data_IF_112463342681
#
_entry.id   IF_112463342681
#
_cell.length_a   1.000
_cell.length_b   1.000
_cell.length_c   1.000
_cell.angle_alpha   90.00
_cell.angle_beta   90.00
_cell.angle_gamma   90.00
#
_symmetry.space_group_name_H-M   'P 1'
#
loop_
_entity.id
_entity.type
_entity.pdbx_description
1 polymer ?
#
# COMPACT_ATOMS: atom_id res chain seq x y z
N UNK A 1 11.40 -5.23 -1.94
CA UNK A 1 10.99 -6.24 -2.87
C UNK A 1 11.70 -5.86 -3.84
N UNK A 2 11.50 -6.86 -4.54
CA UNK A 2 12.86 -7.15 -6.12
C UNK A 2 11.80 -8.32 -6.65
N UNK A 3 11.37 -7.79 -8.26
CA UNK A 3 10.33 -8.78 -8.61
C UNK A 3 10.64 -8.08 -10.43
N UNK A 4 10.77 -9.24 -11.14
CA UNK A 4 10.81 -9.29 -12.52
C UNK A 4 10.15 -8.40 -13.79
N UNK A 5 9.93 -7.43 -14.18
CA UNK A 5 8.98 -6.81 -15.38
C UNK A 5 9.03 -7.34 -16.86
N UNK A 6 9.21 -7.85 -17.12
CA UNK A 6 9.50 -8.62 -18.14
C UNK A 6 10.26 -9.90 -18.70
N UNK A 7 9.65 -10.25 -19.73
CA UNK A 7 10.74 -11.91 -20.40
C UNK A 7 12.05 -11.84 -20.66
N UNK A 8 13.06 -10.69 -20.24
CA UNK A 8 14.04 -10.14 -20.09
C UNK A 8 14.75 -10.50 -19.05
N UNK A 9 13.75 -10.51 -17.92
CA UNK A 9 14.23 -11.27 -16.37
C UNK A 9 14.76 -9.49 -16.07
N UNK A 10 14.61 -8.20 -16.43
CA UNK A 10 15.12 -6.98 -15.65
C UNK A 10 14.18 -7.33 -14.40
N UNK A 11 14.92 -6.32 -13.81
CA UNK A 11 14.22 -6.57 -12.02
C UNK A 11 13.91 -5.10 -11.83
N UNK A 12 12.43 -5.20 -11.45
CA UNK A 12 12.34 -3.51 -10.76
C UNK A 12 12.91 -4.11 -8.99
N UNK A 13 13.08 -2.95 -8.53
CA UNK A 13 13.80 -2.76 -7.10
C UNK A 13 13.26 -1.53 -6.35
N UNK A 14 11.94 -1.93 -5.42
CA UNK A 14 11.62 -0.91 -4.19
C UNK A 14 12.17 -1.21 -2.99
N UNK A 15 12.73 0.01 -2.52
CA UNK A 15 13.39 -0.37 -1.14
C UNK A 15 12.15 1.33 -0.34
N UNK A 16 11.68 0.47 0.63
CA UNK A 16 10.84 1.69 1.65
C UNK A 16 12.27 1.98 3.23
N UNK A 17 12.20 3.19 3.21
CA UNK A 17 12.79 3.45 4.74
C UNK A 17 12.31 4.34 5.37
N UNK A 18 12.23 4.08 6.65
CA UNK A 18 11.44 5.30 7.45
C UNK A 18 12.93 6.32 7.65
N UNK A 19 12.36 7.57 7.28
CA UNK A 19 13.61 8.53 7.52
C UNK A 19 12.87 9.46 8.32
N UNK A 20 13.59 10.28 9.56
CA UNK A 20 13.09 11.54 9.91
C UNK A 20 12.79 12.90 9.05
N UNK A 21 13.47 13.22 7.95
CA UNK A 21 13.69 14.01 7.66
C UNK A 21 14.17 13.76 5.76
N UNK A 22 12.99 14.01 4.89
CA UNK A 22 13.41 14.02 3.49
C UNK A 22 13.89 15.24 2.61
N UNK A 23 15.39 14.47 2.30
CA UNK A 23 15.78 15.18 1.45
C UNK A 23 16.54 14.84 0.32
N UNK A 24 15.90 14.56 -1.27
CA UNK A 24 15.67 13.70 -2.36
C UNK A 24 17.20 13.76 -2.68
N UNK A 25 18.21 14.42 -2.44
CA UNK A 25 19.63 14.49 -2.55
C UNK A 25 20.62 13.89 -1.80
N UNK A 26 19.55 13.24 -0.23
CA UNK A 26 20.37 12.40 0.71
C UNK A 26 20.23 10.93 0.61
N UNK A 27 20.05 10.17 -1.15
CA UNK A 27 19.73 9.36 -1.01
C UNK A 27 20.79 8.19 -0.20
N UNK A 28 21.94 8.47 -0.44
CA UNK A 28 23.54 7.51 0.33
C UNK A 28 23.03 7.66 1.39
N UNK A 29 22.59 8.13 2.21
CA UNK A 29 22.39 8.47 4.04
C UNK A 29 21.67 7.44 4.38
N UNK A 30 20.56 7.32 3.53
CA UNK A 30 19.25 6.70 3.31
C UNK A 30 19.86 5.18 3.12
N UNK A 31 20.89 4.93 1.97
CA UNK A 31 21.16 3.57 1.13
C UNK A 31 21.77 2.83 2.45
N UNK A 32 23.32 3.69 3.35
CA UNK A 32 23.79 3.36 3.78
C UNK A 32 23.15 2.22 5.19
N UNK A 33 21.94 3.03 5.73
CA UNK A 33 21.42 2.14 6.95
C UNK A 33 20.95 1.01 6.48
N UNK A 34 20.82 0.69 5.13
CA UNK A 34 20.20 -0.39 4.64
C UNK A 34 21.14 -1.53 4.36
N UNK A 35 22.21 -0.87 3.85
CA UNK A 35 22.87 -1.64 3.56
C UNK A 35 23.86 -2.28 4.82
N UNK A 36 24.27 -1.46 6.29
CA UNK A 36 24.64 -1.58 6.98
C UNK A 36 23.74 -2.83 7.86
N UNK A 37 22.74 -2.90 7.51
CA UNK A 37 21.42 -4.05 7.89
C UNK A 37 21.90 -5.41 7.50
N UNK A 38 22.21 -5.22 5.53
CA UNK A 38 22.39 -6.26 4.73
C UNK A 38 23.50 -6.35 3.75
N UNK A 39 24.45 -6.32 3.88
CA UNK A 39 25.64 -5.69 2.63
C UNK A 39 25.19 -6.49 1.56
N UNK A 40 24.55 -7.59 1.22
CA UNK A 40 24.03 -8.80 0.21
C UNK A 40 23.32 -7.55 -0.99
N UNK A 41 22.87 -6.53 -0.40
CA UNK A 41 22.20 -5.60 -0.81
C UNK A 41 22.87 -4.25 -1.82
N UNK A 42 24.01 -4.54 -1.39
CA UNK A 42 25.10 -2.96 -1.91
C UNK A 42 25.22 -3.58 -3.04
N UNK A 43 25.25 -4.08 -3.97
CA UNK A 43 25.54 -4.30 -5.45
C UNK A 43 24.04 -3.83 -6.28
N UNK A 44 22.72 -4.07 -5.14
CA UNK A 44 21.57 -3.68 -5.88
C UNK A 44 21.42 -2.01 -6.00
N UNK A 45 22.09 -1.30 -5.37
CA UNK A 45 21.64 -0.16 -5.07
C UNK A 45 22.99 0.64 -6.52
N UNK A 46 23.55 0.34 -7.15
CA UNK A 46 24.94 0.95 -7.78
C UNK A 46 24.14 1.61 -9.10
N UNK A 47 22.65 1.33 -9.45
CA UNK A 47 22.20 1.83 -10.44
C UNK A 47 21.79 3.15 -9.81
N UNK A 48 21.02 4.36 -10.86
CA UNK A 48 20.79 5.30 -11.00
C UNK A 48 18.96 5.09 -10.04
N UNK A 49 19.39 6.05 -8.56
CA UNK A 49 19.01 5.80 -7.69
C UNK A 49 17.64 7.09 -7.80
N UNK A 50 16.42 6.89 -7.54
CA UNK A 50 15.04 8.15 -7.22
C UNK A 50 14.66 7.70 -5.79
N UNK A 51 14.23 8.75 -5.71
CA UNK A 51 13.54 9.01 -3.87
C UNK A 51 12.56 9.37 -3.81
N UNK A 52 11.26 9.00 -3.60
CA UNK A 52 10.01 10.01 -3.42
C UNK A 52 9.26 9.76 -2.17
N UNK A 53 9.15 10.73 -1.92
CA UNK A 53 8.24 10.57 0.15
C UNK A 53 6.66 9.73 0.12
N UNK A 54 6.59 8.98 1.03
CA UNK A 54 5.38 8.43 1.08
C UNK A 54 4.24 9.70 1.61
N UNK A 55 3.04 10.04 1.04
CA UNK A 55 1.78 10.50 1.70
C UNK A 55 1.18 9.32 1.90
N UNK A 56 -0.42 9.67 2.25
CA UNK A 56 -1.40 8.74 2.45
C UNK A 56 -2.39 9.78 3.18
N UNK A 57 -3.59 9.76 2.78
CA UNK A 57 -5.09 10.42 2.94
C UNK A 57 -5.14 9.72 4.67
N UNK A 58 -5.05 10.93 5.65
CA UNK A 58 -5.33 11.09 7.21
C UNK A 58 -7.00 10.45 7.54
N UNK A 59 -7.91 11.46 6.49
CA UNK A 59 -9.70 10.99 6.54
C UNK A 59 -9.93 11.14 5.05
N UNK A 60 -11.08 10.19 5.38
CA UNK A 60 -12.03 9.78 3.86
C UNK A 60 -12.97 10.65 4.73
N UNK A 61 -13.53 11.67 3.05
CA UNK A 61 -14.16 12.71 3.31
C UNK A 61 -14.59 12.58 2.04
N UNK A 62 -15.76 13.21 2.34
CA UNK A 62 -17.14 12.76 0.87
C UNK A 62 -17.10 14.48 0.01
N UNK A 63 -17.35 14.07 -0.91
CA UNK A 63 -17.10 15.88 -1.70
C UNK A 63 -18.58 16.62 -1.42
N UNK A 64 -18.12 18.17 -0.99
CA UNK A 64 -18.74 19.14 -0.99
C UNK A 64 -19.85 19.15 -1.49
N UNK A 65 -20.16 18.88 -2.80
CA UNK A 65 -20.90 19.22 -4.11
C UNK A 65 -20.94 18.30 -4.42
N UNK A 66 -22.09 17.82 -4.66
CA UNK A 66 -23.28 16.30 -4.71
C UNK A 66 -23.05 15.93 -5.97
N UNK A 67 -22.76 16.66 -6.90
CA UNK A 67 -22.12 15.88 -8.59
C UNK A 67 -21.11 16.07 -8.86
N UNK A 68 -20.07 15.84 -7.84
CA UNK A 68 -18.60 15.77 -8.13
C UNK A 68 -18.24 14.73 -6.74
N UNK A 69 -17.15 13.83 -7.75
CA UNK A 69 -17.02 12.45 -7.21
C UNK A 69 -15.24 12.62 -6.77
N UNK A 70 -14.77 12.07 -5.80
CA UNK A 70 -13.42 11.76 -5.82
C UNK A 70 -13.60 10.06 -6.13
N UNK A 71 -12.32 10.04 -6.81
CA UNK A 71 -11.66 8.14 -7.13
C UNK A 71 -10.43 8.07 -7.32
N UNK A 72 -10.05 7.14 -6.80
CA UNK A 72 -8.51 6.37 -6.90
C UNK A 72 -7.36 7.70 -5.28
N UNK A 73 -6.94 7.90 -5.48
CA UNK A 73 -6.29 8.64 -4.36
C UNK A 73 -6.60 10.31 -4.23
N UNK A 74 -7.18 10.77 -4.99
CA UNK A 74 -8.47 11.56 -4.66
C UNK A 74 -9.13 11.32 -3.61
N UNK A 75 -9.62 9.83 -3.53
CA UNK A 75 -10.60 9.45 -2.74
C UNK A 75 -9.84 9.28 -1.00
N UNK A 76 -9.09 8.49 -1.49
CA UNK A 76 -8.04 7.84 -0.39
C UNK A 76 -6.40 7.35 -0.58
N UNK A 77 -5.29 7.95 -0.82
CA UNK A 77 -3.97 7.43 -0.96
C UNK A 77 -3.91 6.61 0.24
N UNK A 78 -3.31 5.65 -0.10
CA UNK A 78 -2.79 4.38 0.25
C UNK A 78 -1.10 4.14 0.37
N UNK A 79 -0.69 3.79 1.46
CA UNK A 79 0.43 3.07 1.43
C UNK A 79 0.37 2.11 0.75
N UNK A 80 1.97 1.58 0.03
CA UNK A 80 2.09 0.82 -0.79
C UNK A 80 2.31 -0.64 -0.38
N UNK A 81 2.15 -0.96 1.05
CA UNK A 81 2.54 -2.25 1.36
C UNK A 81 1.25 -3.05 1.10
N UNK A 82 0.49 -3.07 0.66
CA UNK A 82 -0.16 -3.70 -0.48
C UNK A 82 -0.30 -3.89 -1.74
N UNK A 83 -0.34 -2.60 -2.36
CA UNK A 83 -0.05 -2.00 -3.64
C UNK A 83 -1.63 -2.17 -4.30
N UNK A 84 -2.21 -1.95 -3.40
CA UNK A 84 -3.80 -1.95 -3.70
C UNK A 84 -4.63 -0.26 -4.11
N UNK A 85 -3.52 0.68 -4.49
CA UNK A 85 -3.86 2.35 -4.76
C UNK A 85 -4.32 2.57 -6.08
N UNK A 86 -3.56 1.40 -7.07
CA UNK A 86 -4.33 1.44 -8.10
C UNK A 86 -5.42 0.72 -8.42
N UNK A 87 -5.19 -1.06 -8.25
CA UNK A 87 -7.07 -1.28 -7.91
C UNK A 87 -8.02 -0.48 -7.07
N UNK A 88 -8.12 0.17 -6.41
CA UNK A 88 -9.02 0.96 -5.79
C UNK A 88 -9.60 1.56 -6.52
N UNK A 89 -8.45 2.57 -6.86
CA UNK A 89 -9.25 2.84 -8.28
C UNK A 89 -9.72 2.69 -9.42
N UNK A 90 -9.35 1.51 -9.98
CA UNK A 90 -10.64 0.80 -10.88
C UNK A 90 -11.77 0.18 -10.26
N UNK A 91 -11.61 -0.37 -8.72
CA UNK A 91 -13.18 -0.52 -8.05
C UNK A 91 -14.13 1.09 -8.27
N UNK A 92 -13.15 2.06 -7.68
CA UNK A 92 -14.10 3.16 -7.48
C UNK A 92 -14.95 3.57 -9.07
N UNK A 93 -13.70 3.31 -9.95
CA UNK A 93 -14.50 3.91 -11.36
C UNK A 93 -15.50 2.80 -11.64
N UNK A 94 -15.64 1.53 -11.58
CA UNK A 94 -16.77 0.68 -11.51
C UNK A 94 -17.73 0.72 -10.61
N UNK A 95 -17.73 1.28 -9.90
CA UNK A 95 -18.65 0.97 -8.69
C UNK A 95 -19.59 2.85 -9.32
N UNK A 96 -18.74 3.62 -9.16
CA UNK A 96 -19.51 4.80 -9.84
C UNK A 96 -20.08 5.21 -11.01
N UNK A 97 -19.37 4.26 -12.00
CA UNK A 97 -20.44 3.63 -13.45
C UNK A 97 -21.54 3.00 -12.94
N UNK A 98 -21.87 2.15 -12.12
CA UNK A 98 -23.28 1.05 -11.56
C UNK A 98 -24.01 1.67 -11.44
N UNK A 99 -23.34 2.80 -10.57
CA UNK A 99 -24.75 3.66 -9.56
C UNK A 99 -25.13 4.69 -10.67
N UNK A 100 -23.80 5.31 -11.82
CA UNK A 100 -24.98 5.86 -12.64
C UNK A 100 -25.97 5.31 -13.41
N UNK A 101 -25.60 4.19 -14.09
CA UNK A 101 -26.33 3.32 -15.27
C UNK A 101 -27.75 2.50 -14.68
N UNK A 102 -28.00 2.60 -13.22
CA UNK A 102 -29.06 2.46 -12.24
C UNK A 102 -29.71 3.23 -12.06
N UNK A 103 -29.24 4.65 -12.51
CA UNK A 103 -30.26 5.60 -12.00
C UNK A 103 -30.58 5.86 -10.45
N UNK A 104 -29.39 5.42 -9.73
CA UNK A 104 -29.70 5.34 -8.34
C UNK A 104 -30.02 6.41 -7.21
N UNK A 105 -31.34 6.85 -6.59
CA UNK A 105 -31.19 7.49 -5.75
C UNK A 105 -30.49 8.05 -4.36
N UNK A 106 -30.27 9.33 -4.84
CA UNK A 106 -28.54 9.66 -3.90
C UNK A 106 -27.58 9.17 -4.17
N UNK A 107 -26.81 8.76 -5.28
CA UNK A 107 -25.67 8.13 -5.52
C UNK A 107 -24.30 8.32 -4.60
N UNK A 108 -24.36 9.72 -4.34
CA UNK A 108 -23.10 10.24 -3.59
C UNK A 108 -22.99 9.69 -2.40
N UNK A 109 -24.34 9.34 -1.41
CA UNK A 109 -24.37 8.83 -0.34
C UNK A 109 -24.18 7.23 -0.57
N UNK A 110 -24.67 6.85 -1.32
CA UNK A 110 -24.37 5.25 -1.84
C UNK A 110 -23.35 4.84 -2.34
N UNK A 111 -22.52 5.72 -3.25
CA UNK A 111 -20.54 5.51 -3.56
C UNK A 111 -20.23 5.77 -2.23
N UNK A 112 -20.33 6.72 -1.38
CA UNK A 112 -19.66 7.19 -0.46
C UNK A 112 -19.34 6.01 0.88
N UNK A 113 -20.86 5.71 1.37
CA UNK A 113 -20.77 4.84 2.16
C UNK A 113 -19.65 3.41 1.64
N UNK A 114 -20.48 3.02 0.57
CA UNK A 114 -19.63 1.58 0.21
C UNK A 114 -18.03 1.63 -0.28
N UNK A 115 -17.92 2.99 -0.49
CA UNK A 115 -16.10 2.87 -0.63
C UNK A 115 -15.47 3.51 0.73
N UNK A 116 -15.92 4.46 1.31
CA UNK A 116 -15.08 4.95 2.31
C UNK A 116 -15.31 3.22 3.32
N UNK A 117 -15.90 2.38 3.36
CA UNK A 117 -16.03 1.36 4.00
C UNK A 117 -14.89 0.43 3.53
N UNK A 118 -14.91 -0.06 2.27
CA UNK A 118 -13.91 -0.83 1.27
C UNK A 118 -12.43 -0.58 1.79
N UNK A 119 -12.39 1.36 1.66
CA UNK A 119 -10.98 1.84 1.40
C UNK A 119 -10.47 1.66 3.03
N UNK A 120 -11.34 2.10 3.88
CA UNK A 120 -11.05 1.48 5.44
C UNK A 120 -10.10 0.23 5.91
N UNK A 121 -10.78 -1.08 5.39
CA UNK A 121 -10.43 -1.95 5.35
C UNK A 121 -8.90 -2.46 4.38
N UNK A 122 -8.98 -1.87 3.39
CA UNK A 122 -7.35 -1.73 2.60
C UNK A 122 -6.32 -0.68 3.50
N UNK A 123 -6.92 0.07 3.97
CA UNK A 123 -5.94 1.06 4.86
C UNK A 123 -5.50 0.51 6.10
N UNK A 124 -6.27 -0.15 6.98
CA UNK A 124 -6.07 -0.96 7.79
C UNK A 124 -4.82 -1.78 7.67
N UNK A 125 -5.23 -2.69 6.62
CA UNK A 125 -4.24 -3.70 6.29
C UNK A 125 -3.00 -3.36 5.77
N UNK A 126 -2.75 -1.97 4.62
CA UNK A 126 -1.68 -1.53 4.36
C UNK A 126 -0.97 -0.85 5.85
N UNK A 127 -1.92 -0.15 6.74
CA UNK A 127 -1.07 0.09 8.18
C UNK A 127 -0.35 -0.75 8.80
N UNK A 128 -0.85 -1.95 9.01
CA UNK A 128 -0.49 -3.12 9.88
C UNK A 128 0.64 -3.89 8.97
N UNK A 129 0.73 -3.54 8.21
CA UNK A 129 2.14 -4.46 7.19
C UNK A 129 2.84 -3.55 7.33
N UNK A 130 2.75 -1.84 6.84
CA UNK A 130 4.17 -1.06 7.25
C UNK A 130 4.46 -0.70 8.43
N UNK A 131 3.67 -0.96 9.91
CA UNK A 131 4.27 -1.48 11.03
C UNK A 131 4.92 -2.44 11.07
N UNK A 132 4.68 -3.86 10.92
CA UNK A 132 5.28 -4.86 11.28
C UNK A 132 6.57 -5.24 10.29
N UNK A 133 6.38 -4.47 8.92
CA UNK A 133 7.35 -4.86 8.08
C UNK A 133 8.89 -4.18 8.54
N UNK A 134 8.84 -3.05 9.11
CA UNK A 134 9.54 -2.30 9.64
C UNK A 134 10.28 -1.71 11.06
N UNK A 135 9.65 -3.34 11.63
CA UNK A 135 10.38 -3.39 13.58
C UNK A 135 11.94 -3.73 13.33
N UNK A 136 12.57 -3.01 13.53
CA UNK A 136 14.17 -2.77 13.97
C UNK A 136 14.59 -3.61 15.27
N UNK A 137 13.87 -3.64 16.23
CA UNK A 137 14.49 -4.17 17.26
C UNK A 137 14.67 -5.84 16.66
N UNK A 138 15.84 -6.33 17.70
CA UNK A 138 16.21 -8.17 17.12
C UNK A 138 15.11 -9.08 17.55
N UNK A 139 14.55 -8.81 18.80
CA UNK A 139 13.22 -8.95 19.67
C UNK A 139 12.23 -8.98 18.71
N UNK A 140 11.81 -8.09 18.68
CA UNK A 140 10.48 -7.57 17.58
C UNK A 140 10.93 -8.35 16.10
N UNK A 141 11.64 -8.33 15.87
CA UNK A 141 12.06 -8.70 14.11
C UNK A 141 11.59 -10.24 14.78
N UNK A 142 12.21 -10.82 15.47
CA UNK A 142 12.32 -12.51 15.89
C UNK A 142 10.84 -12.91 16.36
N UNK A 143 10.35 -12.16 16.76
CA UNK A 143 8.54 -12.61 17.24
C UNK A 143 8.06 -12.28 15.76
N UNK A 144 7.49 -11.67 15.28
CA UNK A 144 7.36 -11.26 13.70
C UNK A 144 7.70 -12.43 12.71
N UNK A 145 8.88 -12.61 13.15
CA UNK A 145 8.92 -13.99 12.15
C UNK A 145 8.52 -14.84 12.66
N UNK A 146 8.33 -15.43 13.76
CA UNK A 146 7.75 -16.55 14.16
C UNK A 146 6.23 -16.63 13.99
N UNK A 147 5.92 -15.39 14.18
CA UNK A 147 3.83 -15.23 13.82
C UNK A 147 4.02 -15.42 12.29
N UNK A 148 4.80 -14.83 10.88
CA UNK A 148 4.57 -14.36 10.08
C UNK A 148 4.82 -16.23 9.46
N UNK A 149 5.55 -16.99 9.79
CA UNK A 149 5.77 -18.00 9.61
C UNK A 149 4.80 -19.16 9.82
N UNK A 150 4.04 -18.87 11.22
CA UNK A 150 2.62 -19.80 11.40
C UNK A 150 1.48 -19.16 11.07
N UNK A 151 1.28 -17.96 10.79
CA UNK A 151 0.04 -17.51 10.19
C UNK A 151 -0.03 -17.64 8.75
N UNK A 152 1.27 -17.55 8.05
CA UNK A 152 1.34 -17.62 6.53
C UNK A 152 0.73 -19.55 6.05
N UNK A 153 1.13 -20.25 7.10
CA UNK A 153 0.56 -21.63 7.03
C UNK A 153 -0.90 -21.96 7.10
N UNK A 154 -1.17 -20.77 7.73
CA UNK A 154 -3.09 -21.16 7.71
C UNK A 154 -3.75 -20.65 7.01
N UNK A 155 -4.48 -21.15 6.28
CA UNK A 155 -5.50 -20.82 5.10
C UNK A 155 -6.50 -19.89 5.43
N UNK A 156 -6.54 -20.16 6.54
CA UNK A 156 -8.55 -19.51 6.99
C UNK A 156 -7.17 -17.79 7.32
N UNK A 157 -6.47 -17.83 8.17
CA UNK A 157 -5.63 -16.51 7.91
C UNK A 157 -5.23 -16.11 6.60
N UNK A 158 -5.28 -16.60 5.72
CA UNK A 158 -4.73 -16.37 4.21
C UNK A 158 -5.74 -15.89 3.98
N UNK A 159 -7.20 -16.70 3.71
CA UNK A 159 -8.63 -16.23 3.10
C UNK A 159 -9.02 -15.09 3.90
N UNK A 160 -9.05 -14.91 5.32
CA UNK A 160 -9.63 -13.52 6.13
C UNK A 160 -8.36 -12.69 5.88
N UNK A 161 -7.33 -12.59 5.75
CA UNK A 161 -5.93 -11.04 6.06
C UNK A 161 -6.10 -10.55 4.30
N UNK A 162 -5.79 -11.37 3.17
CA UNK A 162 -5.54 -11.42 2.20
C UNK A 162 -7.00 -11.23 1.05
N UNK A 163 -7.53 -12.66 1.04
CA UNK A 163 -8.98 -12.67 0.64
C UNK A 163 -10.10 -11.46 1.03
N UNK A 164 -9.98 -11.25 2.10
CA UNK A 164 -10.75 -9.37 2.25
C UNK A 164 -10.27 -8.29 1.48
N UNK A 165 -9.50 -8.42 0.89
CA UNK A 165 -8.81 -7.56 0.09
C UNK A 165 -8.35 -7.93 -1.30
N UNK A 166 -8.10 -8.82 -1.66
CA UNK A 166 -8.28 -9.49 -3.15
C UNK A 166 -9.22 -10.28 -3.25
N UNK A 167 -10.31 -11.01 -3.12
CA UNK A 167 -11.01 -11.56 -3.44
C UNK A 167 -12.78 -10.14 -3.01
N UNK A 168 -13.20 -10.02 -4.14
CA UNK A 168 -14.61 -9.14 -4.32
C UNK A 168 -15.60 -9.99 -4.49
#
# INVERSE_FOLDING_TARGET
>A
MIYPVNKNKELNFVCIVRHKRYDPDDIKSVINKVITQNSDLEKIFTGDLKSWPLYFTPKILPSTNNKVFYIGDAFNGFLPTLAQGAGQSIESAYELFNLIEEDKVDIQNAYFQKRSKRAKIVRRRSNINFFVFHFSSLIMQAIRNFFMKFLVKRKSFISSYLGTVYKN
#
